data_IF_887724442937
#
_entry.id   IF_887724442937
#
_cell.length_a   1.000
_cell.length_b   1.000
_cell.length_c   1.000
_cell.angle_alpha   90.00
_cell.angle_beta   90.00
_cell.angle_gamma   90.00
#
_symmetry.space_group_name_H-M   'P 1'
#
loop_
_entity.id
_entity.type
_entity.pdbx_description
1 polymer ?
#
# COMPACT_ATOMS: atom_id res chain seq x y z
N UNK A 1 25.92 -6.94 -16.96
CA UNK A 1 27.03 -8.66 -17.17
C UNK A 1 26.50 -9.46 -15.85
N UNK A 2 27.61 -10.59 -16.71
CA UNK A 2 26.45 -12.10 -15.83
C UNK A 2 27.13 -11.91 -14.04
N UNK A 3 26.25 -12.05 -13.41
CA UNK A 3 26.31 -12.17 -11.82
C UNK A 3 27.14 -13.38 -11.59
N UNK A 4 27.98 -13.59 -10.51
CA UNK A 4 28.62 -14.54 -10.24
C UNK A 4 27.73 -16.43 -10.29
N UNK A 5 26.34 -15.92 -9.33
CA UNK A 5 25.17 -16.64 -9.11
C UNK A 5 25.13 -17.23 -10.56
N UNK A 6 24.45 -16.47 -11.57
CA UNK A 6 24.23 -17.12 -12.68
C UNK A 6 25.25 -17.50 -13.60
N UNK A 7 26.82 -17.43 -13.60
CA UNK A 7 27.85 -18.42 -13.94
C UNK A 7 27.41 -19.90 -13.18
N UNK A 8 27.61 -19.68 -11.81
CA UNK A 8 27.55 -20.74 -10.91
C UNK A 8 26.16 -21.56 -11.48
N UNK A 9 24.92 -21.25 -11.40
CA UNK A 9 23.59 -21.70 -11.51
C UNK A 9 23.08 -21.99 -12.77
N UNK A 10 23.70 -21.45 -13.80
CA UNK A 10 23.33 -21.66 -15.13
C UNK A 10 22.04 -21.13 -15.59
N UNK A 11 21.87 -19.60 -14.57
CA UNK A 11 20.78 -19.19 -14.94
C UNK A 11 20.64 -17.48 -15.55
N UNK A 12 20.05 -17.23 -16.16
CA UNK A 12 20.22 -15.85 -17.17
C UNK A 12 19.21 -15.24 -15.88
N UNK A 13 19.02 -14.26 -15.08
CA UNK A 13 18.58 -13.30 -14.61
C UNK A 13 18.48 -12.31 -16.11
N UNK A 14 16.86 -11.80 -16.58
CA UNK A 14 16.82 -11.03 -17.35
C UNK A 14 17.29 -9.52 -16.56
N UNK A 15 17.70 -8.80 -16.66
CA UNK A 15 18.04 -7.50 -16.32
C UNK A 15 16.16 -6.54 -15.78
N UNK A 16 15.79 -6.65 -14.79
CA UNK A 16 14.99 -6.45 -14.57
C UNK A 16 14.90 -4.57 -15.37
N UNK A 17 14.60 -3.88 -16.29
CA UNK A 17 13.90 -3.14 -17.10
C UNK A 17 13.20 -2.40 -16.44
N UNK A 18 13.79 -1.44 -14.89
CA UNK A 18 13.45 -0.53 -14.01
C UNK A 18 12.67 0.33 -15.03
N UNK A 19 11.59 0.74 -15.22
CA UNK A 19 11.17 2.14 -16.38
C UNK A 19 11.72 3.09 -15.03
N UNK A 20 12.20 4.60 -15.64
CA UNK A 20 13.30 5.22 -15.29
C UNK A 20 12.77 5.95 -14.28
N UNK A 21 11.41 6.26 -13.86
CA UNK A 21 10.75 7.07 -12.88
C UNK A 21 10.48 5.57 -10.98
N UNK A 22 10.88 4.47 -11.22
CA UNK A 22 10.46 3.81 -10.07
C UNK A 22 11.27 3.78 -9.09
N UNK A 23 11.06 4.78 -7.79
CA UNK A 23 11.82 4.56 -6.62
C UNK A 23 12.11 3.52 -5.79
N UNK A 24 13.04 3.05 -5.18
CA UNK A 24 13.55 1.81 -4.64
C UNK A 24 13.44 2.23 -3.18
N UNK A 25 12.36 1.27 -2.53
CA UNK A 25 11.31 1.44 -1.16
C UNK A 25 12.50 0.61 -0.11
N UNK A 26 13.10 0.19 -0.44
CA UNK A 26 13.93 -1.57 0.20
C UNK A 26 14.00 -0.58 1.88
N UNK A 27 14.37 0.61 2.21
CA UNK A 27 15.11 1.32 3.33
C UNK A 27 13.84 1.86 3.82
N UNK A 28 12.49 1.81 3.66
CA UNK A 28 11.31 2.08 3.84
C UNK A 28 10.60 0.56 4.74
N UNK A 29 10.66 -0.12 3.66
CA UNK A 29 10.12 -1.52 4.33
C UNK A 29 10.96 -2.00 5.33
N UNK A 30 11.95 -2.24 5.24
CA UNK A 30 12.97 -2.44 6.28
C UNK A 30 12.50 -1.31 7.49
N UNK A 31 12.73 -0.42 8.09
CA UNK A 31 11.86 0.63 8.74
C UNK A 31 11.03 -0.13 9.36
N UNK A 32 9.85 -0.41 8.31
CA UNK A 32 8.68 -0.48 8.57
C UNK A 32 8.53 -1.69 9.07
N UNK A 33 9.12 -2.80 8.65
CA UNK A 33 8.98 -4.17 9.60
C UNK A 33 9.98 -4.03 10.88
N UNK A 34 10.54 -3.10 11.54
CA UNK A 34 10.95 -3.09 12.54
C UNK A 34 10.21 -1.84 13.70
N UNK A 35 9.34 -1.56 12.88
CA UNK A 35 8.68 -0.78 13.84
C UNK A 35 7.22 -0.93 13.72
N UNK A 36 6.34 -2.00 13.01
CA UNK A 36 5.05 -2.40 12.93
C UNK A 36 4.75 -3.91 13.92
N UNK A 37 3.81 -3.35 14.47
CA UNK A 37 3.37 -4.76 15.51
C UNK A 37 3.49 -6.17 14.44
N UNK A 38 3.79 -6.71 15.55
CA UNK A 38 4.12 -8.38 14.89
C UNK A 38 2.95 -8.61 14.71
N UNK A 39 3.02 -8.62 13.45
CA UNK A 39 1.54 -9.68 12.70
C UNK A 39 2.21 -11.15 12.37
N UNK A 40 2.17 -12.05 13.44
CA UNK A 40 2.53 -13.55 13.22
C UNK A 40 4.05 -13.74 13.29
N UNK A 41 4.64 -15.20 12.87
CA UNK A 41 5.52 -15.81 13.28
C UNK A 41 6.72 -14.83 13.13
N UNK A 42 7.19 -13.63 13.44
CA UNK A 42 8.38 -13.01 13.30
C UNK A 42 9.07 -13.32 14.90
N UNK A 43 10.40 -12.91 14.60
CA UNK A 43 11.01 -12.92 15.56
C UNK A 43 10.95 -11.67 16.62
N UNK A 44 10.08 -11.74 17.59
CA UNK A 44 9.58 -10.57 18.40
C UNK A 44 11.09 -9.93 18.51
N UNK A 45 10.42 -8.18 18.66
CA UNK A 45 11.85 -7.34 19.36
C UNK A 45 11.39 -7.92 20.81
N UNK A 46 13.07 -7.78 21.17
CA UNK A 46 13.08 -7.80 22.57
C UNK A 46 12.07 -7.71 23.65
N UNK A 47 11.42 -6.80 23.37
CA UNK A 47 10.08 -6.32 24.35
C UNK A 47 8.74 -6.53 23.52
N UNK A 48 8.13 -7.52 23.91
CA UNK A 48 6.14 -7.72 23.42
C UNK A 48 5.75 -6.17 23.19
N UNK A 49 5.73 -5.27 23.99
CA UNK A 49 5.28 -4.26 24.14
C UNK A 49 5.84 -2.96 24.03
N UNK A 50 6.61 -2.95 23.43
CA UNK A 50 7.44 -2.02 23.03
C UNK A 50 6.51 -1.12 21.45
N UNK A 51 6.34 -0.17 22.12
CA UNK A 51 5.83 0.74 20.67
C UNK A 51 6.70 1.41 19.97
N UNK A 52 6.13 1.45 18.79
CA UNK A 52 7.26 2.55 18.03
C UNK A 52 7.61 4.47 18.46
N UNK A 53 8.73 4.39 18.81
CA UNK A 53 9.07 5.81 19.13
C UNK A 53 8.92 6.91 18.49
N UNK A 54 8.39 8.22 18.78
CA UNK A 54 7.81 9.42 17.36
C UNK A 54 8.88 9.88 16.72
N UNK A 55 10.05 9.24 17.28
CA UNK A 55 11.01 9.43 15.66
C UNK A 55 11.33 8.78 15.26
N UNK A 56 10.94 7.23 15.19
CA UNK A 56 11.12 6.08 14.30
C UNK A 56 9.99 6.51 13.23
N UNK A 57 8.62 7.05 13.90
CA UNK A 57 6.93 6.98 12.84
C UNK A 57 7.62 8.45 11.91
N UNK A 58 8.49 9.17 12.33
CA UNK A 58 8.66 10.33 11.72
C UNK A 58 9.84 9.97 10.70
N UNK A 59 10.26 9.26 11.13
CA UNK A 59 11.77 8.82 10.21
C UNK A 59 11.00 7.93 9.05
N UNK A 60 9.97 6.96 9.44
CA UNK A 60 8.82 6.69 8.21
C UNK A 60 8.38 7.38 7.16
N UNK A 61 8.08 8.63 7.92
CA UNK A 61 7.62 9.43 6.97
C UNK A 61 8.26 10.00 6.24
N UNK A 62 9.29 10.14 6.53
CA UNK A 62 10.45 11.03 5.67
C UNK A 62 11.04 10.17 4.83
N UNK A 63 11.25 8.51 4.81
CA UNK A 63 11.90 7.70 3.73
C UNK A 63 10.84 8.00 3.13
N UNK A 64 9.45 8.08 3.26
CA UNK A 64 8.44 8.08 2.26
C UNK A 64 8.34 9.67 1.32
N UNK A 65 8.58 10.62 1.81
CA UNK A 65 8.37 11.72 1.89
C UNK A 65 9.65 12.04 0.47
N UNK A 66 10.99 11.69 1.46
CA UNK A 66 11.93 11.72 -0.21
C UNK A 66 11.62 11.19 -1.21
N UNK A 67 11.10 10.06 -1.27
CA UNK A 67 10.58 9.26 -2.95
C UNK A 67 9.88 10.05 -3.32
N UNK A 68 9.10 10.74 -2.60
CA UNK A 68 7.90 11.51 -2.95
C UNK A 68 8.51 13.05 -3.68
N UNK A 69 9.67 13.53 -2.93
CA UNK A 69 9.98 14.91 -3.82
C UNK A 69 10.80 14.64 -4.79
N UNK A 70 11.80 13.19 -5.00
CA UNK A 70 12.13 12.88 -6.08
C UNK A 70 11.38 12.50 -7.07
N UNK A 71 9.90 11.86 -7.22
CA UNK A 71 8.63 12.29 -7.65
C UNK A 71 8.77 13.35 -8.44
N UNK A 72 8.28 14.52 -7.50
CA UNK A 72 7.93 15.72 -8.07
C UNK A 72 8.74 16.45 -8.74
N UNK A 73 10.26 16.62 -8.40
CA UNK A 73 11.55 17.49 -9.62
C UNK A 73 11.59 16.28 -10.29
N UNK A 74 10.85 15.38 -11.10
CA UNK A 74 10.75 14.88 -12.07
C UNK A 74 9.33 14.41 -13.16
N UNK A 75 8.64 15.61 -12.08
CA UNK A 75 6.61 15.19 -12.20
C UNK A 75 7.01 15.78 -14.27
N UNK A 76 5.93 15.05 -15.04
CA UNK A 76 5.84 15.47 -16.45
C UNK A 76 5.12 16.03 -16.72
N UNK A 77 3.93 16.85 -15.77
CA UNK A 77 2.72 17.25 -15.29
C UNK A 77 2.82 18.22 -14.93
N UNK A 78 2.07 19.47 -14.45
CA UNK A 78 1.68 20.50 -13.38
C UNK A 78 0.55 19.56 -12.89
N UNK A 79 -0.37 19.20 -13.08
CA UNK A 79 -1.33 18.40 -11.82
C UNK A 79 -0.74 17.68 -11.19
N UNK A 80 0.22 16.47 -11.91
CA UNK A 80 1.19 15.51 -11.22
C UNK A 80 2.36 15.95 -10.32
N UNK A 81 2.41 17.17 -10.13
CA UNK A 81 3.70 17.84 -9.72
C UNK A 81 2.63 18.37 -8.18
N UNK A 82 1.31 18.97 -8.61
CA UNK A 82 0.50 19.32 -7.77
C UNK A 82 0.01 18.39 -6.78
N UNK A 83 -0.45 17.33 -7.42
CA UNK A 83 -0.89 16.15 -6.52
C UNK A 83 0.59 15.72 -5.65
N UNK A 84 1.58 15.58 -6.24
CA UNK A 84 3.05 15.09 -5.13
C UNK A 84 2.95 15.66 -3.89
N UNK A 85 2.79 16.99 -4.42
CA UNK A 85 3.22 18.63 -3.77
C UNK A 85 1.94 17.85 -2.24
N UNK A 86 0.88 17.77 -2.40
CA UNK A 86 -0.44 17.85 -1.79
C UNK A 86 -0.36 16.41 -0.86
N UNK A 87 0.63 15.17 -0.91
CA UNK A 87 0.64 14.16 -0.62
C UNK A 87 2.34 14.63 0.59
N UNK A 88 2.98 15.69 0.16
CA UNK A 88 4.33 15.72 0.82
C UNK A 88 3.93 16.83 1.50
N UNK A 89 2.89 17.46 1.86
CA UNK A 89 2.58 18.26 3.23
C UNK A 89 1.85 17.61 3.91
N UNK A 90 1.08 16.77 3.50
CA UNK A 90 0.23 15.88 4.42
C UNK A 90 1.81 15.33 5.30
N UNK A 91 2.63 14.67 4.34
CA UNK A 91 3.36 13.73 5.28
C UNK A 91 4.19 15.05 6.15
N UNK A 92 4.84 15.94 6.01
CA UNK A 92 5.71 16.91 6.55
C UNK A 92 4.46 17.01 7.68
N UNK A 93 3.04 17.56 7.79
CA UNK A 93 2.11 17.55 8.87
C UNK A 93 2.91 16.46 10.01
N UNK A 94 2.42 15.45 9.78
CA UNK A 94 3.38 13.77 9.80
C UNK A 94 4.07 13.69 10.54
N UNK A 95 5.24 14.51 10.16
CA UNK A 95 6.34 14.81 10.71
C UNK A 95 6.90 15.02 11.84
N UNK A 96 5.34 16.76 11.71
CA UNK A 96 5.81 17.58 12.45
C UNK A 96 5.11 17.52 14.17
N UNK A 97 3.59 16.07 14.16
CA UNK A 97 3.46 15.59 14.68
C UNK A 97 3.11 14.35 14.83
N UNK A 98 4.23 13.46 15.30
CA UNK A 98 4.49 11.99 14.65
C UNK A 98 2.97 11.38 15.80
N UNK A 99 2.41 10.36 15.08
CA UNK A 99 1.38 9.64 15.31
C UNK A 99 2.30 8.37 16.26
N UNK A 100 1.67 8.43 17.89
CA UNK A 100 1.71 7.07 18.78
C UNK A 100 1.36 6.06 17.65
N UNK A 101 0.93 5.39 17.02
CA UNK A 101 0.71 4.35 16.25
C UNK A 101 0.57 4.47 14.50
N UNK A 102 1.08 3.85 14.09
CA UNK A 102 1.12 4.05 12.53
C UNK A 102 -0.31 3.14 12.43
N UNK A 103 -1.62 4.06 11.43
CA UNK A 103 -2.28 3.93 10.83
C UNK A 103 -2.78 3.43 9.47
N UNK A 104 -1.42 2.41 9.27
CA UNK A 104 -1.22 1.69 7.51
C UNK A 104 -2.10 0.22 7.64
N UNK A 105 -2.67 -0.08 6.87
CA UNK A 105 -2.64 -1.39 6.46
C UNK A 105 -1.68 -2.84 6.84
N UNK A 106 -2.30 -4.00 7.14
CA UNK A 106 -1.68 -5.05 7.33
C UNK A 106 -0.99 -5.51 5.85
N UNK A 107 0.49 -6.11 5.52
CA UNK A 107 0.64 -6.83 4.12
C UNK A 107 -0.36 -7.74 3.51
N UNK A 108 -0.83 -7.93 4.36
CA UNK A 108 -2.12 -9.24 3.61
C UNK A 108 -3.29 -8.36 3.43
N UNK A 109 -3.05 -7.43 3.95
CA UNK A 109 -4.73 -6.47 3.15
C UNK A 109 -4.53 -5.87 1.84
N UNK A 110 -2.81 -5.48 1.79
CA UNK A 110 -2.35 -5.28 0.55
C UNK A 110 -2.09 -6.29 -0.73
N UNK A 111 -1.73 -7.13 -0.31
CA UNK A 111 -1.69 -8.66 -1.05
C UNK A 111 -3.12 -8.84 -1.30
N UNK A 112 -4.49 -8.70 -0.59
CA UNK A 112 -5.67 -9.00 -0.77
C UNK A 112 -6.31 -7.91 -2.20
N UNK A 113 -5.60 -7.06 -1.95
CA UNK A 113 -6.60 -5.74 -3.33
C UNK A 113 -6.67 -6.19 -4.42
N UNK A 114 -7.79 -6.28 -5.10
CA UNK A 114 -7.86 -6.35 -6.31
C UNK A 114 -7.19 -6.25 -7.31
N UNK A 115 -6.58 -7.01 -8.25
CA UNK A 115 -5.89 -6.82 -9.30
C UNK A 115 -6.82 -6.57 -10.68
N UNK A 116 -5.89 -5.75 -11.31
CA UNK A 116 -6.61 -5.01 -12.38
C UNK A 116 -5.49 -5.76 -13.25
N UNK A 117 -6.46 -6.91 -14.66
CA UNK A 117 -5.80 -7.35 -15.80
C UNK A 117 -5.24 -6.35 -16.77
N UNK A 118 -3.97 -6.78 -16.91
CA UNK A 118 -3.65 -6.29 -17.92
C UNK A 118 -4.22 -6.11 -19.68
N UNK A 119 -5.30 -6.41 -19.67
CA UNK A 119 -6.38 -6.99 -20.75
C UNK A 119 -7.33 -5.81 -20.75
N UNK A 120 -7.82 -5.28 -19.75
CA UNK A 120 -8.64 -4.67 -19.31
C UNK A 120 -7.75 -2.96 -19.23
N UNK A 121 -6.65 -2.93 -19.13
CA UNK A 121 -6.00 -1.87 -19.09
C UNK A 121 -5.63 -0.89 -20.28
N UNK A 122 -6.35 0.49 -20.45
CA UNK A 122 -5.95 1.35 -22.13
C UNK A 122 -4.60 1.58 -22.04
N UNK A 123 -4.08 2.09 -23.34
CA UNK A 123 -3.20 2.72 -23.38
C UNK A 123 -2.56 4.05 -22.59
N UNK A 124 -3.63 4.63 -22.72
CA UNK A 124 -3.20 6.39 -22.05
C UNK A 124 -3.67 6.24 -20.29
N UNK A 125 -4.02 4.76 -19.43
CA UNK A 125 -4.25 5.01 -18.42
C UNK A 125 -2.88 4.61 -17.80
N UNK A 126 -2.34 5.39 -16.81
CA UNK A 126 -1.31 5.68 -15.76
C UNK A 126 -1.19 5.72 -14.74
N UNK A 127 -0.47 5.63 -13.70
CA UNK A 127 -0.07 5.66 -12.64
C UNK A 127 -0.07 7.14 -11.86
N UNK A 128 -1.33 7.19 -10.87
CA UNK A 128 -1.46 8.83 -10.67
C UNK A 128 -0.26 9.23 -9.89
N UNK A 129 0.83 8.64 -9.85
CA UNK A 129 1.88 9.06 -8.68
C UNK A 129 3.03 8.82 -9.45
N UNK A 130 3.68 8.00 -9.95
CA UNK A 130 4.83 8.05 -10.81
C UNK A 130 4.50 8.33 -12.42
N UNK A 131 3.12 8.53 -13.01
CA UNK A 131 3.05 9.01 -14.20
C UNK A 131 3.25 8.01 -15.25
N UNK A 132 3.44 7.17 -14.87
CA UNK A 132 4.14 6.36 -16.01
C UNK A 132 3.23 5.48 -16.72
N UNK A 133 2.41 4.76 -17.80
CA UNK A 133 1.78 4.44 -18.18
C UNK A 133 1.72 2.41 -17.92
N UNK A 134 0.59 2.32 -17.59
CA UNK A 134 0.71 0.79 -16.83
C UNK A 134 1.30 -0.02 -17.95
N UNK A 135 1.10 0.03 -19.44
CA UNK A 135 1.44 -0.98 -20.68
C UNK A 135 3.44 -0.71 -21.01
N UNK A 136 3.66 -0.08 -20.29
CA UNK A 136 5.41 0.14 -20.60
C UNK A 136 6.15 -1.02 -20.17
N UNK A 137 5.13 -1.29 -18.57
CA UNK A 137 6.02 -2.51 -17.66
C UNK A 137 5.39 -3.82 -18.45
N UNK A 138 5.93 -5.06 -18.65
CA UNK A 138 5.65 -5.96 -18.62
C UNK A 138 4.77 -6.57 -17.92
N UNK A 139 5.35 -6.73 -16.78
CA UNK A 139 4.59 -7.57 -15.49
C UNK A 139 4.57 -6.14 -14.70
N UNK A 140 3.32 -5.22 -15.12
CA UNK A 140 3.13 -4.44 -14.59
C UNK A 140 1.86 -4.74 -13.36
N UNK A 141 1.69 -4.66 -12.01
CA UNK A 141 1.07 -5.02 -10.76
C UNK A 141 0.17 -3.58 -10.42
N UNK A 142 -1.24 -3.81 -11.28
CA UNK A 142 -1.88 -2.54 -11.14
C UNK A 142 -2.93 -2.84 -10.35
N UNK A 143 -3.04 -2.24 -9.28
CA UNK A 143 -4.46 -2.75 -7.88
C UNK A 143 -5.58 -1.05 -8.14
N UNK A 144 -6.69 -2.43 -8.26
CA UNK A 144 -7.75 -1.06 -7.66
C UNK A 144 -8.46 -0.91 -6.16
N UNK A 145 -7.60 0.28 -5.69
CA UNK A 145 -8.35 0.47 -4.13
C UNK A 145 -9.97 0.48 -3.50
N UNK A 146 -10.27 -0.41 -2.79
CA UNK A 146 -11.86 -0.31 -2.47
C UNK A 146 -12.08 1.20 -1.53
N UNK A 147 -12.05 1.93 -2.14
CA UNK A 147 -12.39 3.85 -2.11
C UNK A 147 -13.71 3.87 -3.07
N UNK A 148 -14.57 4.79 -2.67
CA UNK A 148 -15.91 4.82 -3.57
C UNK A 148 -15.59 5.34 -4.87
N UNK A 149 -14.40 5.87 -5.15
CA UNK A 149 -13.72 6.52 -6.51
C UNK A 149 -12.83 5.28 -7.40
N UNK A 150 -12.81 4.06 -6.54
CA UNK A 150 -11.99 2.86 -8.03
C UNK A 150 -10.70 3.37 -8.10
N UNK A 151 -10.01 3.93 -7.12
CA UNK A 151 -8.91 4.34 -7.76
C UNK A 151 -7.53 3.84 -8.23
N UNK A 152 -7.36 3.84 -8.54
CA UNK A 152 -6.19 2.80 -9.42
C UNK A 152 -4.42 3.22 -9.50
N UNK A 153 -3.35 2.07 -8.90
CA UNK A 153 -2.35 2.64 -8.79
C UNK A 153 -1.48 1.76 -9.33
N UNK A 154 -0.33 1.75 -9.27
CA UNK A 154 1.05 1.05 -9.24
C UNK A 154 1.04 0.26 -8.19
N UNK A 155 1.32 -0.94 -7.46
CA UNK A 155 1.38 -1.57 -6.28
C UNK A 155 2.50 -0.98 -5.77
N UNK A 156 3.78 -0.87 -6.02
CA UNK A 156 4.68 -0.27 -5.69
C UNK A 156 4.81 1.30 -5.44
N UNK A 157 4.04 1.81 -6.07
CA UNK A 157 3.96 3.20 -5.86
C UNK A 157 2.87 3.71 -4.45
N UNK A 158 1.94 2.84 -4.31
CA UNK A 158 0.85 2.92 -3.81
C UNK A 158 0.78 2.36 -2.09
N UNK A 159 1.37 1.04 -2.65
CA UNK A 159 1.97 0.22 -1.21
C UNK A 159 2.72 0.97 -0.22
N UNK A 160 3.11 1.90 -0.02
CA UNK A 160 4.31 2.56 0.77
C UNK A 160 3.19 3.44 1.23
N UNK A 161 2.90 4.25 1.11
CA UNK A 161 1.38 4.98 1.46
C UNK A 161 0.24 4.01 2.41
N UNK A 162 -0.52 3.07 1.59
CA UNK A 162 -1.22 2.77 1.78
C UNK A 162 -0.69 1.21 3.87
N UNK A 163 0.65 1.12 3.78
CA UNK A 163 1.56 0.48 4.56
C UNK A 163 1.92 1.38 6.15
N UNK A 164 1.93 2.66 5.23
CA UNK A 164 1.98 4.28 6.71
C UNK A 164 0.50 4.68 7.20
N UNK A 165 0.16 4.89 6.03
CA UNK A 165 -1.55 5.98 6.52
C UNK A 165 -2.74 5.26 6.13
N UNK A 166 -2.76 4.12 5.38
CA UNK A 166 -4.29 3.27 5.28
C UNK A 166 -5.35 4.24 4.61
N UNK A 167 -4.50 4.92 4.25
CA UNK A 167 -5.50 5.98 3.45
C UNK A 167 -5.32 5.80 1.47
N UNK A 168 -6.45 6.02 0.78
CA UNK A 168 -6.46 6.35 -0.54
C UNK A 168 -5.65 8.01 -0.87
N UNK A 169 -4.82 7.97 -1.41
CA UNK A 169 -3.77 9.09 -2.19
C UNK A 169 -4.66 9.91 -2.30
N UNK A 170 -5.84 9.95 -3.28
CA UNK A 170 -6.55 10.48 -3.81
C UNK A 170 -7.70 11.27 -3.16
N UNK A 171 -8.89 10.08 -2.82
CA UNK A 171 -9.94 10.74 -2.12
C UNK A 171 -9.92 10.57 -0.79
N UNK A 172 -8.73 10.57 0.15
CA UNK A 172 -8.38 10.47 1.66
C UNK A 172 -9.25 9.55 2.21
N UNK A 173 -10.52 8.01 1.73
CA UNK A 173 -10.98 7.61 2.55
C UNK A 173 -9.65 6.51 3.32
N UNK A 174 -10.15 6.16 3.92
CA UNK A 174 -9.16 5.21 5.19
C UNK A 174 -10.01 3.71 4.57
N UNK A 175 -8.95 3.03 4.48
CA UNK A 175 -9.46 1.67 3.52
C UNK A 175 -9.18 0.76 5.00
N UNK A 176 -8.14 0.72 6.40
CA UNK A 176 -8.08 -0.17 7.19
C UNK A 176 -9.70 -0.72 7.91
N UNK A 177 -10.45 0.56 7.62
CA UNK A 177 -11.93 0.33 8.78
C UNK A 177 -12.78 -0.77 7.35
N UNK A 178 -12.60 -2.14 7.37
CA UNK A 178 -13.54 -3.14 6.92
C UNK A 178 -15.23 -2.44 6.88
N UNK A 179 -15.50 -2.52 5.55
CA UNK A 179 -17.24 -2.27 5.02
C UNK A 179 -17.75 -2.88 5.94
N UNK A 180 -18.01 -3.61 7.36
CA UNK A 180 -18.80 -4.29 7.63
C UNK A 180 -20.00 -5.17 6.48
N UNK A 181 -19.56 -5.97 6.01
CA UNK A 181 -21.07 -6.59 5.55
C UNK A 181 -22.00 -7.05 6.26
N UNK A 182 -23.22 -6.06 5.88
CA UNK A 182 -24.58 -6.32 6.74
C UNK A 182 -24.74 -7.68 6.77
N UNK A 183 -24.63 -8.61 8.30
CA UNK A 183 -25.15 -9.69 8.09
C UNK A 183 -26.86 -10.16 7.68
N UNK A 184 -27.01 -10.70 6.71
CA UNK A 184 -28.33 -10.51 6.46
C UNK A 184 -29.08 -10.96 7.43
N UNK A 185 -29.89 -11.19 8.52
CA UNK A 185 -30.88 -11.53 9.39
C UNK A 185 -32.24 -12.26 8.98
N UNK A 186 -31.50 -13.73 9.01
CA UNK A 186 -32.85 -14.85 8.58
C UNK A 186 -33.57 -14.82 9.78
N UNK A 187 -35.10 -13.48 9.97
CA UNK A 187 -36.18 -13.40 10.68
C UNK A 187 -36.91 -14.48 9.81
N UNK A 188 -37.98 -15.09 10.61
CA UNK A 188 -38.88 -15.50 10.03
C UNK A 188 -38.88 -17.55 10.53
N UNK A 189 -39.77 -17.39 11.40
CA UNK A 189 -41.07 -17.75 12.17
C UNK A 189 -41.50 -18.98 13.08
N UNK A 190 -41.56 -18.16 14.33
CA UNK A 190 -42.18 -18.93 15.23
C UNK A 190 -44.04 -19.42 15.09
N UNK A 191 -43.91 -20.96 14.90
CA UNK A 191 -45.60 -20.80 15.41
C UNK A 191 -45.75 -22.21 15.81
N UNK A 192 -46.22 -22.64 16.79
CA UNK A 192 -47.07 -23.12 17.57
C UNK A 192 -47.27 -24.97 17.28
N UNK A 193 -47.68 -25.75 18.55
CA UNK A 193 -47.92 -27.15 18.48
C UNK A 193 -48.42 -27.80 19.97
N UNK A 194 -48.96 -27.36 20.99
CA UNK A 194 -49.19 -28.37 22.09
C UNK A 194 -49.06 -29.97 21.87
N UNK A 195 -48.57 -30.39 22.80
CA UNK A 195 -49.34 -31.56 23.22
C UNK A 195 -48.53 -31.74 24.97
N UNK A 196 -49.96 -31.92 26.00
CA UNK A 196 -49.68 -32.30 27.05
C UNK A 196 -49.95 -33.24 26.92
N UNK A 197 -49.07 -34.51 27.67
CA UNK A 197 -48.85 -35.34 28.47
C UNK A 197 -49.89 -35.74 29.50
N UNK A 198 -50.89 -36.31 29.61
CA UNK A 198 -51.50 -37.07 31.52
C UNK A 198 -51.00 -38.42 31.59
#
# INVERSE_FOLDING_TARGET
MATQYEVEHNVKFAEGRRSGRRVDMSSFFSLLDQIAEPSGDQTPHHNPHATPTPVDTAALFRLLQEQLHQLHTTAPTDDNRDFLESLIMNLEDDINDPPTRLHGVSQEFVDSIDRVSRKTLKKDDDCAICKVPYLEDEYCLVVELPCKGGHRFDLECVGPWLRSKGTCPMCRQDLGKKKEVPAVQDDEEEEDGDMMYA
#
